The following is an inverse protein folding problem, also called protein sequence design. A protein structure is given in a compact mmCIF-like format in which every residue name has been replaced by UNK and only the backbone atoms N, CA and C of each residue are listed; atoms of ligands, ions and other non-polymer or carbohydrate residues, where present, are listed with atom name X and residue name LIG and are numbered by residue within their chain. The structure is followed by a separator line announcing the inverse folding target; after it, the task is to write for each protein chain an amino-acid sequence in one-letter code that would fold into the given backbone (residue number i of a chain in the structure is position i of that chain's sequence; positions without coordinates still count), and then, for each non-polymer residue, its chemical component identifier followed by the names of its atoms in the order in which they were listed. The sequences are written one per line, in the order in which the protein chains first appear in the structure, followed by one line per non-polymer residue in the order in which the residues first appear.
data_IF_457961929924
#
_entry.id   IF_457961929924
#
_cell.length_a   1.000
_cell.length_b   1.000
_cell.length_c   1.000
_cell.angle_alpha   90.00
_cell.angle_beta   90.00
_cell.angle_gamma   90.00
#
_symmetry.space_group_name_H-M   'P 1'
#
loop_
_entity.id
_entity.type
_entity.pdbx_description
1 polymer ?
#
# COMPACT_ATOMS: atom_id res chain seq x y z
N UNK A 1 37.32 19.44 -9.50
CA UNK A 1 36.71 18.45 -8.63
C UNK A 1 38.58 18.47 -8.37
N UNK A 2 39.31 18.43 -6.96
CA UNK A 2 40.17 18.52 -6.34
C UNK A 2 40.36 16.78 -6.25
N UNK A 3 41.31 16.66 -7.40
CA UNK A 3 41.59 15.05 -7.50
C UNK A 3 42.90 14.99 -6.60
N UNK A 4 42.62 15.03 -5.41
CA UNK A 4 43.51 14.94 -4.24
C UNK A 4 43.19 13.59 -3.42
N UNK A 5 43.88 12.48 -3.51
CA UNK A 5 43.61 11.16 -3.18
C UNK A 5 43.22 11.38 -1.71
N UNK A 6 42.20 10.37 -1.21
CA UNK A 6 41.81 10.63 0.26
C UNK A 6 43.07 10.50 1.43
N UNK A 7 43.95 9.34 0.98
CA UNK A 7 44.91 9.61 1.46
C UNK A 7 46.40 10.40 1.69
N UNK A 8 46.07 11.27 0.75
CA UNK A 8 46.95 12.77 1.14
C UNK A 8 46.34 13.31 2.06
N UNK A 9 44.96 13.84 2.15
CA UNK A 9 44.18 14.49 2.52
C UNK A 9 44.62 13.99 4.26
N UNK A 10 43.98 12.76 4.18
CA UNK A 10 44.16 12.04 5.73
C UNK A 10 45.51 12.28 6.64
N UNK A 11 46.83 12.24 5.53
CA UNK A 11 48.08 12.10 5.91
C UNK A 11 48.42 13.91 6.17
N UNK A 12 47.64 14.56 5.71
CA UNK A 12 48.16 16.20 6.11
C UNK A 12 46.89 16.51 7.32
N UNK A 13 46.01 15.52 7.77
CA UNK A 13 44.91 16.16 9.22
C UNK A 13 45.97 15.67 9.78
N UNK A 14 46.46 14.02 10.14
CA UNK A 14 47.63 13.71 10.96
C UNK A 14 48.82 14.36 11.10
N UNK A 15 49.46 15.44 10.33
CA UNK A 15 50.13 15.82 10.09
C UNK A 15 49.81 17.09 10.76
N UNK A 16 48.60 17.55 11.05
CA UNK A 16 48.41 18.96 11.77
C UNK A 16 48.71 20.14 10.99
N UNK A 17 48.53 19.90 9.43
CA UNK A 17 48.99 20.96 8.61
C UNK A 17 47.53 21.81 7.98
N UNK A 18 45.90 20.06 8.21
CA UNK A 18 44.87 20.95 8.23
C UNK A 18 43.94 20.45 9.56
N UNK A 19 43.17 21.82 10.01
CA UNK A 19 42.96 21.81 11.14
C UNK A 19 41.25 20.99 11.12
N UNK A 20 40.74 20.05 11.70
CA UNK A 20 39.67 19.39 11.57
C UNK A 20 38.69 19.51 12.92
N UNK A 21 37.88 20.25 12.94
CA UNK A 21 37.16 20.85 14.42
C UNK A 21 35.57 19.21 14.02
N UNK A 22 35.81 18.74 14.62
CA UNK A 22 34.19 17.38 14.89
C UNK A 22 34.32 16.64 13.18
N UNK A 23 35.29 16.54 12.60
CA UNK A 23 35.26 15.86 11.13
C UNK A 23 34.67 16.87 10.22
N UNK A 24 34.69 18.25 10.35
CA UNK A 24 34.26 19.40 9.48
C UNK A 24 35.69 20.17 9.21
N UNK A 25 35.99 20.27 7.84
CA UNK A 25 36.95 21.30 7.20
C UNK A 25 36.81 22.54 6.77
N UNK A 26 36.86 23.19 7.60
CA UNK A 26 36.79 24.62 6.80
C UNK A 26 37.57 24.97 5.36
N UNK A 27 36.22 24.96 4.76
CA UNK A 27 36.29 25.54 3.69
C UNK A 27 37.54 26.33 2.97
N UNK A 28 37.64 27.25 3.86
CA UNK A 28 38.90 27.95 3.54
C UNK A 28 40.35 27.55 3.66
N UNK A 29 40.37 27.50 5.18
CA UNK A 29 41.83 26.08 4.78
C UNK A 29 41.99 25.33 3.92
N UNK A 30 41.28 24.68 2.92
CA UNK A 30 40.93 23.92 2.39
C UNK A 30 41.29 24.65 0.80
N UNK A 31 41.01 25.71 0.38
CA UNK A 31 41.37 26.75 -0.56
C UNK A 31 42.57 27.90 -0.37
N UNK A 32 43.31 27.32 1.46
CA UNK A 32 44.46 28.41 1.08
C UNK A 32 45.75 26.84 1.08
N UNK A 33 45.23 25.60 1.11
CA UNK A 33 46.80 24.63 0.47
C UNK A 33 46.08 24.48 -1.02
N UNK A 34 45.19 24.75 -1.35
CA UNK A 34 44.60 24.26 -2.85
C UNK A 34 44.24 25.20 -3.54
N UNK A 35 44.75 26.18 -3.86
CA UNK A 35 43.74 27.34 -4.54
C UNK A 35 43.43 27.31 -5.59
N UNK A 36 43.71 26.03 -6.43
CA UNK A 36 43.35 25.50 -7.50
C UNK A 36 42.24 24.93 -7.51
N UNK A 37 41.55 24.50 -6.51
CA UNK A 37 40.51 24.19 -6.04
C UNK A 37 38.50 25.16 -6.93
N UNK A 38 39.09 24.87 -8.05
CA UNK A 38 37.78 25.81 -8.61
C UNK A 38 36.47 24.77 -8.31
N UNK A 39 35.89 25.87 -7.38
CA UNK A 39 34.41 25.58 -6.72
C UNK A 39 33.54 25.86 -8.21
N UNK A 40 34.01 26.51 -9.41
CA UNK A 40 33.20 27.11 -10.03
C UNK A 40 32.55 26.16 -11.47
N UNK A 41 33.44 24.70 -11.49
CA UNK A 41 32.79 23.31 -12.21
C UNK A 41 31.75 23.22 -11.57
N UNK A 42 30.87 24.04 -11.80
CA UNK A 42 28.97 23.90 -11.65
C UNK A 42 28.96 23.11 -12.23
N UNK A 43 29.20 22.12 -13.38
CA UNK A 43 29.15 20.70 -14.34
C UNK A 43 28.77 19.44 -13.20
N UNK A 44 29.09 19.83 -11.95
CA UNK A 44 29.05 18.86 -11.01
C UNK A 44 27.58 18.40 -10.47
N UNK A 45 27.33 19.80 -10.29
CA UNK A 45 25.91 19.78 -9.15
C UNK A 45 24.67 19.20 -10.65
N UNK A 46 25.11 19.63 -11.68
CA UNK A 46 24.03 19.45 -13.10
C UNK A 46 24.04 18.15 -13.10
N UNK A 47 25.27 17.16 -12.84
CA UNK A 47 25.48 15.84 -13.44
C UNK A 47 24.48 15.24 -11.87
N UNK A 48 24.64 15.57 -11.19
CA UNK A 48 23.95 14.65 -9.82
C UNK A 48 22.35 15.03 -9.97
N UNK A 49 22.36 16.41 -10.03
CA UNK A 49 20.79 16.91 -10.43
C UNK A 49 19.85 15.90 -11.93
N UNK A 50 20.88 15.91 -12.93
CA UNK A 50 20.22 15.33 -14.11
C UNK A 50 20.39 13.65 -13.64
N UNK A 51 21.75 12.75 -12.83
CA UNK A 51 21.16 11.59 -11.84
C UNK A 51 20.14 10.87 -11.78
N UNK A 52 19.46 12.72 -10.91
CA UNK A 52 19.10 12.39 -9.60
C UNK A 52 17.53 12.27 -10.51
N UNK A 53 17.45 13.07 -11.05
CA UNK A 53 16.00 13.40 -12.19
C UNK A 53 15.76 12.19 -13.34
N UNK A 54 16.97 11.37 -13.66
CA UNK A 54 17.15 10.20 -14.12
C UNK A 54 16.75 8.84 -13.25
N UNK A 55 16.99 9.15 -11.66
CA UNK A 55 16.66 7.72 -11.23
C UNK A 55 15.56 8.10 -10.70
N UNK A 56 14.66 9.17 -10.22
CA UNK A 56 13.26 9.60 -10.21
C UNK A 56 12.35 9.49 -11.59
N UNK A 57 12.42 9.75 -12.75
CA UNK A 57 11.76 8.84 -13.72
C UNK A 57 12.24 7.35 -14.01
N UNK A 58 13.17 6.39 -13.68
CA UNK A 58 12.97 5.69 -13.41
C UNK A 58 12.29 4.67 -12.28
N UNK A 59 12.19 4.98 -11.37
CA UNK A 59 11.27 4.72 -10.22
C UNK A 59 10.05 4.96 -10.42
N UNK A 60 9.73 5.99 -11.29
CA UNK A 60 7.81 6.76 -11.48
C UNK A 60 7.74 5.58 -12.91
N UNK A 61 8.83 5.26 -13.30
CA UNK A 61 8.01 4.41 -14.44
C UNK A 61 8.18 3.38 -14.40
N UNK A 62 8.95 2.33 -13.18
CA UNK A 62 8.72 1.37 -12.46
C UNK A 62 7.71 1.09 -11.92
N UNK A 63 7.43 2.28 -10.88
CA UNK A 63 5.97 2.40 -9.74
C UNK A 63 4.82 2.02 -10.75
N UNK A 64 5.26 2.61 -11.82
CA UNK A 64 3.37 2.91 -13.06
C UNK A 64 3.31 1.71 -13.49
N UNK A 65 2.54 0.98 -12.28
CA UNK A 65 1.39 -0.07 -12.69
C UNK A 65 1.21 -0.12 -13.90
N UNK A 66 1.49 -0.76 -14.71
CA UNK A 66 0.99 -1.23 -16.36
C UNK A 66 -0.58 -0.87 -16.15
N UNK A 67 -1.12 -0.28 -17.07
CA UNK A 67 -2.39 -0.22 -17.20
C UNK A 67 -3.19 -1.60 -17.91
N UNK A 68 -2.65 -2.43 -18.42
CA UNK A 68 -3.16 -3.55 -18.65
C UNK A 68 -2.85 -4.43 -17.40
N UNK A 69 -1.67 -4.73 -16.59
CA UNK A 69 -2.00 -5.35 -15.58
C UNK A 69 -3.23 -4.63 -14.47
N UNK A 70 -3.06 -3.35 -14.27
CA UNK A 70 -3.93 -2.91 -13.55
C UNK A 70 -5.80 -3.22 -13.86
N UNK A 71 -6.19 -3.23 -15.23
CA UNK A 71 -6.92 -3.55 -16.00
C UNK A 71 -7.34 -5.41 -15.56
N UNK A 72 -6.57 -5.79 -15.53
CA UNK A 72 -6.61 -7.64 -15.49
C UNK A 72 -6.46 -8.24 -14.00
N UNK A 73 -6.10 -7.13 -12.85
CA UNK A 73 -6.62 -6.90 -11.45
C UNK A 73 -8.19 -6.28 -11.10
N UNK A 74 -8.11 -5.35 -12.15
CA UNK A 74 -10.01 -5.01 -12.12
C UNK A 74 -11.00 -6.23 -12.39
N UNK A 75 -10.72 -6.68 -13.68
CA UNK A 75 -11.20 -7.96 -14.31
C UNK A 75 -11.41 -8.56 -13.20
N UNK A 76 -10.23 -9.23 -12.59
CA UNK A 76 -10.51 -10.66 -11.54
C UNK A 76 -11.15 -10.35 -10.21
N UNK A 77 -11.10 -9.19 -10.13
CA UNK A 77 -11.67 -8.53 -8.89
C UNK A 77 -13.25 -8.36 -9.01
N UNK A 78 -13.78 -7.93 -10.07
CA UNK A 78 -15.02 -7.56 -11.28
C UNK A 78 -15.86 -9.33 -10.65
N UNK A 79 -15.22 -10.28 -11.17
CA UNK A 79 -15.88 -11.57 -11.52
C UNK A 79 -15.39 -11.90 -10.14
N UNK A 80 -14.63 -11.60 -9.34
CA UNK A 80 -14.79 -12.40 -7.56
C UNK A 80 -16.02 -11.80 -6.93
N UNK A 81 -16.52 -10.67 -7.61
CA UNK A 81 -17.62 -9.69 -7.07
C UNK A 81 -18.86 -10.28 -7.43
N UNK A 82 -18.95 -10.46 -8.71
CA UNK A 82 -20.21 -11.08 -9.32
C UNK A 82 -20.62 -12.79 -8.66
N UNK A 83 -19.02 -13.20 -8.30
CA UNK A 83 -19.09 -15.05 -7.80
C UNK A 83 -19.90 -14.48 -6.03
N UNK A 84 -18.93 -13.82 -5.54
CA UNK A 84 -19.75 -13.45 -4.06
C UNK A 84 -21.26 -13.05 -4.01
N UNK A 85 -21.16 -12.23 -5.04
CA UNK A 85 -22.96 -11.98 -5.00
C UNK A 85 -23.72 -12.98 -5.73
N UNK A 86 -23.64 -13.93 -6.46
CA UNK A 86 -24.38 -15.51 -6.47
C UNK A 86 -24.49 -16.06 -5.82
N UNK A 87 -23.25 -15.94 -5.03
CA UNK A 87 -23.45 -16.99 -3.53
C UNK A 87 -24.56 -16.70 -2.22
N UNK A 88 -24.07 -15.18 -2.16
CA UNK A 88 -25.30 -14.76 -1.70
C UNK A 88 -26.57 -14.82 -2.27
N UNK A 89 -27.07 -14.46 -3.51
CA UNK A 89 -28.34 -15.33 -4.08
C UNK A 89 -28.84 -16.24 -3.53
N UNK A 90 -27.89 -17.28 -3.84
CA UNK A 90 -28.20 -18.68 -3.37
C UNK A 90 -28.75 -18.87 -1.99
N UNK A 91 -27.63 -18.04 -1.18
CA UNK A 91 -28.24 -18.24 0.18
C UNK A 91 -29.05 -17.77 0.54
N UNK A 92 -29.85 -16.51 0.29
CA UNK A 92 -30.89 -15.52 0.60
C UNK A 92 -32.33 -16.74 0.23
N UNK A 93 -32.29 -17.25 -1.13
CA UNK A 93 -32.74 -18.01 -1.78
C UNK A 93 -33.54 -19.18 -0.66
N UNK A 94 -32.03 -19.72 -0.54
CA UNK A 94 -32.44 -20.96 0.53
C UNK A 94 -32.84 -20.48 1.93
N UNK A 95 -33.33 -19.66 2.63
CA UNK A 95 -33.40 -18.76 3.61
C UNK A 95 -35.02 -18.70 3.82
N UNK A 96 -35.17 -17.64 2.23
CA UNK A 96 -36.50 -17.88 1.73
C UNK A 96 -37.60 -19.20 1.75
N UNK A 97 -36.71 -20.09 1.43
CA UNK A 97 -37.18 -21.60 0.92
C UNK A 97 -37.71 -22.28 2.13
N UNK A 98 -36.32 -22.39 3.04
CA UNK A 98 -36.60 -22.82 4.36
C UNK A 98 -37.42 -21.97 5.78
N UNK A 99 -37.65 -20.73 5.66
CA UNK A 99 -38.91 -19.78 6.39
C UNK A 99 -40.28 -20.32 5.53
N UNK A 100 -40.58 -20.39 4.05
CA UNK A 100 -41.80 -21.04 3.53
C UNK A 100 -41.83 -22.49 3.74
N UNK A 101 -40.90 -23.58 3.61
CA UNK A 101 -41.10 -25.23 4.21
C UNK A 101 -41.58 -24.75 5.90
N UNK A 102 -41.03 -23.97 7.05
CA UNK A 102 -41.31 -23.79 8.22
C UNK A 102 -42.75 -23.34 8.14
N UNK A 103 -43.40 -22.27 7.54
CA UNK A 103 -44.18 -21.66 7.80
C UNK A 103 -45.99 -23.07 7.13
N UNK A 104 -45.48 -23.69 6.07
CA UNK A 104 -46.17 -24.96 5.94
C UNK A 104 -45.91 -25.90 6.93
N UNK A 105 -44.66 -26.20 7.18
CA UNK A 105 -45.42 -26.83 8.74
C UNK A 105 -46.01 -26.78 10.23
N UNK A 106 -45.84 -25.28 10.15
CA UNK A 106 -46.62 -24.70 11.19
C UNK A 106 -48.13 -25.03 11.21
N UNK A 107 -49.01 -24.38 9.77
CA UNK A 107 -50.37 -24.49 9.10
C UNK A 107 -50.97 -26.19 9.51
N UNK A 108 -49.43 -27.66 9.56
CA UNK A 108 -49.81 -29.08 9.90
C UNK A 108 -49.75 -29.15 11.10
N UNK A 109 -49.40 -28.37 12.06
CA UNK A 109 -49.14 -28.73 13.37
C UNK A 109 -49.98 -28.21 14.01
N UNK A 110 -50.36 -28.98 15.63
CA UNK A 110 -51.70 -28.90 16.63
C UNK A 110 -50.83 -27.52 17.28
N UNK A 111 -52.69 -26.67 17.54
CA UNK A 111 -52.21 -25.72 18.90
C UNK A 111 -51.01 -25.54 19.43
N UNK A 112 -50.46 -26.07 20.38
CA UNK A 112 -49.25 -26.12 21.04
C UNK A 112 -47.99 -26.06 20.39
N UNK A 113 -48.00 -26.97 19.17
CA UNK A 113 -46.38 -27.12 18.36
C UNK A 113 -46.52 -25.82 17.78
N UNK A 114 -47.75 -25.51 16.78
CA UNK A 114 -47.82 -24.28 16.17
C UNK A 114 -47.42 -23.36 16.94
N UNK A 115 -47.93 -22.96 18.02
CA UNK A 115 -46.87 -21.68 19.26
C UNK A 115 -45.55 -21.85 19.11
N UNK A 116 -45.20 -22.95 19.31
CA UNK A 116 -43.66 -23.12 19.44
C UNK A 116 -43.18 -22.85 18.57
N UNK A 117 -43.28 -23.45 16.83
CA UNK A 117 -42.71 -23.16 16.18
C UNK A 117 -42.88 -21.90 15.62
N UNK A 118 -44.38 -21.15 15.65
CA UNK A 118 -43.93 -19.89 15.50
C UNK A 118 -42.99 -18.95 15.92
N UNK A 119 -42.58 -19.30 17.75
CA UNK A 119 -41.77 -18.22 18.12
C UNK A 119 -40.17 -18.64 17.24
N UNK A 120 -39.95 -19.88 17.18
CA UNK A 120 -38.80 -20.66 15.95
C UNK A 120 -38.74 -19.25 14.72
N UNK A 121 -40.09 -19.42 13.54
CA UNK A 121 -40.09 -18.90 12.90
C UNK A 121 -39.78 -17.01 12.94
N UNK A 122 -40.51 -16.46 13.90
CA UNK A 122 -40.37 -15.00 14.57
C UNK A 122 -39.41 -15.14 14.82
N UNK A 123 -38.34 -15.24 15.74
CA UNK A 123 -37.09 -15.43 15.97
C UNK A 123 -36.10 -15.31 14.32
N UNK A 124 -36.01 -16.20 13.89
CA UNK A 124 -35.30 -16.74 12.58
C UNK A 124 -35.37 -15.38 11.24
N UNK A 125 -36.93 -14.96 11.02
CA UNK A 125 -37.27 -14.19 10.20
C UNK A 125 -36.64 -13.00 11.24
N UNK A 126 -36.55 -12.58 12.32
CA UNK A 126 -35.98 -11.26 12.90
C UNK A 126 -34.68 -11.19 12.47
N UNK A 127 -34.07 -12.72 12.47
CA UNK A 127 -32.50 -12.44 12.28
C UNK A 127 -31.89 -12.77 11.20
N UNK A 128 -32.72 -12.58 10.23
CA UNK A 128 -32.94 -12.63 8.55
C UNK A 128 -33.33 -10.86 8.55
N UNK A 129 -33.74 -10.36 9.20
CA UNK A 129 -33.96 -9.20 8.98
C UNK A 129 -32.59 -8.09 9.31
N UNK A 130 -32.25 -8.63 10.23
CA UNK A 130 -30.82 -7.88 11.25
C UNK A 130 -29.85 -8.31 10.09
N UNK A 131 -29.17 -8.97 9.62
CA UNK A 131 -28.32 -9.65 8.61
C UNK A 131 -28.73 -8.78 7.13
N UNK A 132 -29.55 -8.21 6.60
CA UNK A 132 -29.61 -7.60 5.56
C UNK A 132 -30.04 -5.81 6.07
N UNK A 133 -29.73 -5.55 7.44
CA UNK A 133 -30.11 -4.21 7.77
C UNK A 133 -28.22 -3.74 8.06
N UNK A 134 -27.44 -4.57 8.45
CA UNK A 134 -26.04 -4.59 8.15
C UNK A 134 -24.84 -4.29 6.84
N UNK A 135 -25.49 -4.94 5.94
CA UNK A 135 -24.90 -4.37 4.79
C UNK A 135 -25.71 -3.29 4.06
#
# INVERSE_FOLDING_TARGET
MVKVPRRALQRQIQQGVLSTFEGSLLMEELLRIYPNANTDESGMLEKTRLLKEAAFGKVLTETRLDPEHLSAELQRARVKLVRMQEELDKHQALAVDLQRRLFHLQDQCDKREAKLLGTLIAWFTNELKKQVKVR
#
